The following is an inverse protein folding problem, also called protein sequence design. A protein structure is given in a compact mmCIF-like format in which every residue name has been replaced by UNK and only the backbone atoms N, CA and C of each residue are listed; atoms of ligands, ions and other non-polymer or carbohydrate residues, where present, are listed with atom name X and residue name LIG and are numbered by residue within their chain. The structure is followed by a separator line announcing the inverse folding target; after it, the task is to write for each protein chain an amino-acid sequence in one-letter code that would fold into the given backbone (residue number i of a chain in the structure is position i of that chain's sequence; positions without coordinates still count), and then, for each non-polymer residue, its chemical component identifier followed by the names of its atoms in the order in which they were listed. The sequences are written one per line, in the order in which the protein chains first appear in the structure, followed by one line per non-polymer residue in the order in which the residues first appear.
data_IF_732942171122
#
_entry.id   IF_732942171122
#
_cell.length_a   1.000
_cell.length_b   1.000
_cell.length_c   1.000
_cell.angle_alpha   90.00
_cell.angle_beta   90.00
_cell.angle_gamma   90.00
#
_symmetry.space_group_name_H-M   'P 1'
#
loop_
_entity.id
_entity.type
_entity.pdbx_description
1 polymer ?
#
# COMPACT_ATOMS: atom_id res chain seq x y z
N UNK A 1 -1.06 10.42 3.28
CA UNK A 1 -0.65 11.26 2.14
C UNK A 1 -2.44 11.93 1.60
N UNK A 2 -2.15 13.15 1.52
CA UNK A 2 -3.47 14.01 1.01
C UNK A 2 -4.08 13.35 -0.10
N UNK A 3 -4.15 12.35 -0.71
CA UNK A 3 -4.86 11.67 -1.43
C UNK A 3 -5.90 10.73 -1.01
N UNK A 4 -5.17 10.30 0.32
CA UNK A 4 -6.11 9.45 1.21
C UNK A 4 -7.28 10.22 2.29
N UNK A 5 -6.40 11.69 2.49
CA UNK A 5 -7.71 12.62 2.82
C UNK A 5 -8.65 13.14 2.31
N UNK A 6 -8.79 13.33 1.09
CA UNK A 6 -9.22 13.69 0.38
C UNK A 6 -10.52 12.61 -0.16
N UNK A 7 -9.99 11.41 -0.28
CA UNK A 7 -10.69 10.37 -0.86
C UNK A 7 -10.29 10.15 -2.21
N UNK A 8 -9.29 10.86 -2.97
CA UNK A 8 -9.15 11.16 -3.85
C UNK A 8 -9.04 9.78 -4.83
N UNK A 9 -8.41 8.74 -4.39
CA UNK A 9 -8.45 7.52 -4.67
C UNK A 9 -9.62 6.66 -5.03
N UNK A 10 -10.39 6.75 -3.59
CA UNK A 10 -12.07 5.63 -4.02
C UNK A 10 -12.15 6.90 -5.08
N UNK A 11 -12.87 7.72 -4.77
CA UNK A 11 -13.46 8.84 -6.10
C UNK A 11 -12.76 8.18 -7.89
N UNK A 12 -11.16 8.00 -8.10
CA UNK A 12 -11.25 7.80 -9.42
C UNK A 12 -11.22 6.34 -9.51
N UNK A 13 -10.78 5.16 -8.64
CA UNK A 13 -11.46 3.66 -7.99
C UNK A 13 -12.64 3.64 -8.72
N UNK A 14 -13.66 4.60 -8.13
CA UNK A 14 -15.05 4.48 -8.88
C UNK A 14 -15.37 4.73 -10.13
N UNK A 15 -14.54 5.65 -10.66
CA UNK A 15 -14.75 5.89 -12.18
C UNK A 15 -14.06 4.85 -13.35
N UNK A 16 -13.04 3.88 -12.46
CA UNK A 16 -12.87 2.77 -13.52
C UNK A 16 -11.68 2.52 -13.70
N UNK A 17 -10.96 3.64 -12.76
CA UNK A 17 -9.30 3.99 -13.15
C UNK A 17 -8.57 2.79 -12.04
N UNK A 18 -7.65 2.34 -12.43
CA UNK A 18 -6.12 1.54 -11.38
C UNK A 18 -5.61 2.85 -10.77
N UNK A 19 -5.90 2.49 -9.59
CA UNK A 19 -5.12 4.09 -8.87
C UNK A 19 -3.78 3.53 -7.47
N UNK A 20 -2.89 3.89 -8.19
CA UNK A 20 -1.38 3.31 -6.99
C UNK A 20 -1.05 4.82 -6.35
N UNK A 21 -1.12 4.57 -4.59
CA UNK A 21 0.32 5.24 -3.98
C UNK A 21 1.82 5.15 -4.48
N UNK A 22 1.90 6.17 -4.76
CA UNK A 22 3.54 6.53 -5.04
C UNK A 22 4.73 5.48 -3.77
N UNK A 23 4.08 6.61 -2.49
CA UNK A 23 4.73 5.92 -1.62
C UNK A 23 4.70 4.78 -1.22
N UNK A 24 6.05 3.97 -1.38
CA UNK A 24 6.38 2.50 -0.56
C UNK A 24 5.16 1.82 0.20
N UNK A 25 5.28 2.78 1.52
CA UNK A 25 4.96 2.29 2.61
C UNK A 25 3.17 2.59 2.75
N UNK A 26 2.56 4.30 2.09
CA UNK A 26 1.33 4.14 1.98
C UNK A 26 0.96 2.57 0.83
N UNK A 27 2.03 2.42 -0.26
CA UNK A 27 1.23 1.31 -1.47
C UNK A 27 1.53 -0.12 -0.79
N UNK A 28 2.21 -0.10 0.45
CA UNK A 28 2.13 -1.65 1.26
C UNK A 28 0.27 -1.80 2.28
N UNK A 29 0.39 -0.26 2.44
CA UNK A 29 -1.13 -0.13 3.89
C UNK A 29 -2.15 -0.19 2.56
N UNK A 30 -1.83 0.44 1.36
CA UNK A 30 -2.98 0.12 0.29
C UNK A 30 -3.28 -1.64 -0.14
N UNK A 31 -2.39 -1.61 -0.25
CA UNK A 31 -2.18 -3.42 -0.64
C UNK A 31 -2.94 -4.43 0.41
N UNK A 32 -2.54 -4.20 1.90
CA UNK A 32 -3.04 -5.09 2.89
C UNK A 32 -4.31 -4.71 2.87
N UNK A 33 -4.97 -3.41 2.91
CA UNK A 33 -6.19 -3.33 3.24
C UNK A 33 -5.95 -2.26 5.00
N UNK A 34 -5.29 -2.11 5.01
CA UNK A 34 -4.69 -1.69 6.71
C UNK A 34 -4.62 -0.23 6.54
N UNK A 35 -4.71 0.32 7.99
CA UNK A 35 -4.68 1.76 8.55
C UNK A 35 -3.12 2.32 8.43
N UNK A 36 -2.76 3.17 8.16
CA UNK A 36 -1.40 3.91 8.31
C UNK A 36 -1.37 3.85 9.73
N UNK A 37 0.11 3.61 10.27
CA UNK A 37 0.37 3.77 12.05
C UNK A 37 1.20 5.28 12.14
N UNK A 38 1.87 5.64 11.02
CA UNK A 38 2.43 6.81 11.49
C UNK A 38 2.34 8.11 10.20
N UNK A 39 2.34 9.13 10.44
CA UNK A 39 2.19 9.88 9.16
C UNK A 39 3.32 10.05 8.40
N UNK A 40 4.57 9.64 8.93
CA UNK A 40 5.92 9.78 7.72
C UNK A 40 6.17 8.78 7.29
N UNK A 41 5.47 7.25 8.26
CA UNK A 41 5.97 5.85 7.93
C UNK A 41 4.75 4.90 8.04
N UNK A 42 4.03 4.80 6.71
CA UNK A 42 2.72 4.64 7.26
C UNK A 42 2.95 2.81 7.72
N UNK A 43 3.94 2.05 6.98
CA UNK A 43 3.76 0.71 7.01
C UNK A 43 4.50 0.27 8.21
N UNK A 44 5.44 1.06 9.00
CA UNK A 44 6.35 1.07 10.50
C UNK A 44 6.36 -0.22 11.07
N UNK A 45 4.90 -0.81 10.97
CA UNK A 45 4.22 -2.05 11.93
C UNK A 45 4.33 -3.09 11.38
N UNK A 46 4.35 -2.86 9.86
CA UNK A 46 4.11 -4.48 9.03
C UNK A 46 5.88 -4.66 8.84
N UNK A 47 5.68 -6.18 8.84
CA UNK A 47 6.83 -7.23 9.16
C UNK A 47 7.85 -7.22 7.82
N UNK A 48 8.76 -7.18 7.98
CA UNK A 48 9.65 -7.66 6.65
C UNK A 48 9.50 -8.97 5.37
N UNK A 49 9.07 -9.77 6.65
CA UNK A 49 8.15 -11.14 6.18
C UNK A 49 7.09 -10.67 5.16
N UNK A 50 5.89 -10.06 5.88
CA UNK A 50 4.97 -9.96 5.39
C UNK A 50 4.98 -9.15 4.05
N UNK A 51 5.37 -8.21 4.01
CA UNK A 51 6.17 -7.23 3.04
C UNK A 51 6.68 -8.25 1.79
N UNK A 52 7.55 -9.30 2.22
CA UNK A 52 8.52 -10.14 1.54
C UNK A 52 6.86 -11.16 0.48
N UNK A 53 6.51 -11.48 1.41
CA UNK A 53 4.73 -12.29 1.08
C UNK A 53 4.15 -11.53 0.12
N UNK A 54 3.74 -10.48 0.28
CA UNK A 54 3.13 -9.42 -0.60
C UNK A 54 3.41 -9.04 -1.71
N UNK A 55 4.78 -8.91 -2.08
CA UNK A 55 5.55 -8.37 -3.07
C UNK A 55 5.76 -9.67 -3.77
N UNK A 56 6.05 -10.28 -3.87
CA UNK A 56 5.78 -12.31 -3.65
C UNK A 56 4.56 -12.66 -4.58
N UNK A 57 3.80 -12.01 -4.33
CA UNK A 57 2.28 -12.72 -4.80
C UNK A 57 2.04 -11.54 -6.06
N UNK A 58 2.55 -10.06 -5.92
CA UNK A 58 2.62 -8.79 -7.31
C UNK A 58 3.47 -9.14 -8.07
N UNK A 59 4.98 -9.74 -7.87
CA UNK A 59 6.23 -9.58 -9.18
C UNK A 59 5.44 -11.06 -9.51
N UNK A 60 5.39 -12.05 -8.70
CA UNK A 60 5.17 -13.84 -9.18
C UNK A 60 6.74 -14.11 -8.60
N UNK A 61 7.86 -13.37 -8.20
CA UNK A 61 8.77 -14.09 -7.76
C UNK A 61 9.13 -14.18 -6.61
N UNK A 62 9.67 -15.15 -6.03
CA UNK A 62 9.79 -15.74 -4.26
C UNK A 62 11.15 -14.75 -3.51
N UNK A 63 10.64 -13.99 -3.16
CA UNK A 63 11.19 -12.78 -2.24
C UNK A 63 11.79 -13.62 -0.60
N UNK A 64 13.19 -13.32 -0.77
CA UNK A 64 13.60 -13.56 0.71
C UNK A 64 13.57 -12.02 1.44
N UNK A 65 12.73 -13.28 2.52
CA UNK A 65 12.06 -12.40 3.60
C UNK A 65 13.97 -11.60 4.60
#
# INVERSE_FOLDING_TARGET
MTGEEIELRKYLEEHGNEVYETDLGEFIIQKLGAKPMHITAPAIHVPREDVAKLFSKITGEQLSS
#
